data_IF_231639614838
#
_entry.id   IF_231639614838
#
_cell.length_a   1.000
_cell.length_b   1.000
_cell.length_c   1.000
_cell.angle_alpha   90.00
_cell.angle_beta   90.00
_cell.angle_gamma   90.00
#
_symmetry.space_group_name_H-M   'P 1'
#
loop_
_entity.id
_entity.type
_entity.pdbx_description
1 polymer ?
#
# COMPACT_ATOMS: atom_id res chain seq x y z
N UNK A 1 -21.34 12.67 3.36
CA UNK A 1 -20.88 11.87 4.26
C UNK A 1 -19.31 12.74 4.38
N UNK A 2 -19.13 12.23 5.79
CA UNK A 2 -18.14 12.80 6.22
C UNK A 2 -16.55 12.25 6.29
N UNK A 3 -15.42 12.65 6.38
CA UNK A 3 -14.22 11.58 6.09
C UNK A 3 -14.06 10.64 6.56
N UNK A 4 -14.38 10.35 7.80
CA UNK A 4 -14.35 8.84 8.00
C UNK A 4 -15.40 7.90 7.41
N UNK A 5 -16.48 8.10 6.74
CA UNK A 5 -17.22 7.09 6.19
C UNK A 5 -16.57 7.13 4.77
N UNK A 6 -15.93 8.20 4.25
CA UNK A 6 -15.23 7.48 2.82
C UNK A 6 -13.64 6.78 3.43
N UNK A 7 -13.44 6.90 4.46
CA UNK A 7 -12.04 5.88 4.48
C UNK A 7 -12.78 4.47 5.17
N UNK A 8 -13.66 4.76 5.69
CA UNK A 8 -14.07 3.24 6.13
C UNK A 8 -14.68 2.51 4.71
N UNK A 9 -15.27 3.00 3.75
CA UNK A 9 -15.56 2.63 2.45
C UNK A 9 -14.78 2.58 1.26
N UNK A 10 -13.33 3.11 1.52
CA UNK A 10 -12.21 2.67 1.01
C UNK A 10 -11.65 1.05 1.05
N UNK A 11 -11.93 1.19 2.95
CA UNK A 11 -11.29 0.00 3.35
C UNK A 11 -12.41 -1.43 3.37
N UNK A 12 -13.34 -0.91 3.33
CA UNK A 12 -14.67 -1.94 2.61
C UNK A 12 -14.12 -2.65 1.57
N UNK A 13 -13.56 -1.48 0.14
CA UNK A 13 -13.59 -1.98 -1.16
C UNK A 13 -12.16 -2.73 -1.15
N UNK A 14 -10.96 -2.32 -0.63
CA UNK A 14 -9.80 -2.89 -0.28
C UNK A 14 -10.26 -4.35 -0.31
N UNK A 15 -10.58 -4.52 1.02
CA UNK A 15 -10.95 -6.02 1.97
C UNK A 15 -11.59 -7.13 1.03
N UNK A 16 -12.31 -6.49 0.28
CA UNK A 16 -13.41 -7.23 -0.63
C UNK A 16 -12.72 -7.78 -2.14
N UNK A 17 -11.77 -6.78 -2.66
CA UNK A 17 -11.34 -6.98 -3.59
C UNK A 17 -9.78 -7.87 -2.96
N UNK A 18 -9.30 -8.00 -2.02
CA UNK A 18 -8.59 -8.95 -1.60
C UNK A 18 -9.29 -10.19 -1.45
N UNK A 19 -10.18 -10.85 -1.00
CA UNK A 19 -11.30 -12.12 -0.69
C UNK A 19 -11.57 -12.58 -1.94
N UNK A 20 -12.08 -11.08 -3.07
CA UNK A 20 -12.26 -11.84 -4.25
C UNK A 20 -11.12 -12.34 -4.98
N UNK A 21 -9.76 -11.97 -4.60
CA UNK A 21 -8.71 -12.78 -5.31
C UNK A 21 -7.99 -13.67 -4.55
N UNK A 22 -8.73 -14.44 -3.51
CA UNK A 22 -8.22 -15.57 -2.91
C UNK A 22 -7.54 -14.91 -1.56
N UNK A 23 -6.75 -13.55 -1.59
CA UNK A 23 -6.20 -13.64 -0.45
C UNK A 23 -6.66 -13.47 0.66
N UNK A 24 -5.88 -14.64 2.17
CA UNK A 24 -6.12 -14.28 3.46
C UNK A 24 -6.36 -12.49 3.87
N UNK A 25 -7.40 -12.35 4.37
CA UNK A 25 -7.13 -11.09 5.28
C UNK A 25 -6.39 -11.60 6.53
N UNK A 26 -5.53 -11.51 6.87
CA UNK A 26 -4.40 -11.37 8.39
C UNK A 26 -4.57 -10.20 9.08
N UNK A 27 -4.21 -10.09 10.10
CA UNK A 27 -3.60 -8.98 11.14
C UNK A 27 -3.07 -7.99 10.59
N UNK A 28 -1.94 -8.64 9.90
CA UNK A 28 -0.93 -7.90 9.23
C UNK A 28 -1.11 -6.99 8.16
N UNK A 29 -2.36 -7.72 7.53
CA UNK A 29 -2.83 -7.17 6.13
C UNK A 29 -3.79 -6.01 6.79
N UNK A 30 -4.67 -6.27 7.62
CA UNK A 30 -5.54 -5.51 8.15
C UNK A 30 -4.29 -4.30 8.67
N UNK A 31 -3.86 -3.86 9.50
CA UNK A 31 -2.82 -3.01 10.08
C UNK A 31 -2.25 -2.03 8.45
N UNK A 32 -1.53 -3.05 7.82
CA UNK A 32 -1.35 -2.52 6.82
C UNK A 32 -2.41 -1.81 5.33
N UNK A 33 -3.34 -2.12 5.74
CA UNK A 33 -4.44 -0.83 4.61
C UNK A 33 -4.95 -0.30 5.56
N UNK A 34 -5.11 -0.74 6.66
CA UNK A 34 -5.08 0.99 7.75
C UNK A 34 -4.08 2.03 7.24
N UNK A 35 -2.46 1.49 7.49
CA UNK A 35 -1.32 2.52 7.31
C UNK A 35 -1.76 3.16 5.72
N UNK A 36 -1.54 2.13 4.69
CA UNK A 36 -2.29 2.52 3.08
C UNK A 36 -3.02 3.74 3.03
N UNK A 37 -4.57 3.64 3.63
CA UNK A 37 -5.47 4.56 3.68
C UNK A 37 -5.34 5.56 4.88
N UNK A 38 -4.39 5.77 5.68
CA UNK A 38 -3.94 6.83 6.43
C UNK A 38 -3.34 8.02 5.06
N UNK A 39 -3.64 9.22 5.01
CA UNK A 39 -2.70 10.22 4.55
C UNK A 39 -1.67 10.51 4.66
N UNK A 40 -1.30 10.37 2.92
CA UNK A 40 0.27 10.81 3.14
C UNK A 40 1.37 9.64 3.34
N UNK A 41 1.27 8.67 3.27
CA UNK A 41 2.18 7.16 2.82
C UNK A 41 2.85 7.71 1.55
N UNK A 42 3.97 8.50 1.90
CA UNK A 42 4.82 8.45 0.40
C UNK A 42 5.41 6.75 -0.08
N UNK A 43 6.07 6.32 0.63
CA UNK A 43 6.96 5.43 0.27
C UNK A 43 6.51 3.98 1.38
N UNK A 44 7.23 3.26 0.42
CA UNK A 44 7.28 1.83 1.61
C UNK A 44 8.29 1.63 2.80
N UNK A 45 9.23 2.64 3.07
CA UNK A 45 9.75 2.70 4.53
C UNK A 45 8.92 3.96 5.51
N UNK A 46 8.13 4.59 5.18
CA UNK A 46 7.13 5.34 6.13
C UNK A 46 5.84 4.16 5.98
N UNK A 47 5.64 3.23 5.41
CA UNK A 47 4.70 2.37 5.32
C UNK A 47 5.11 1.27 6.46
N UNK A 48 6.68 1.08 6.13
CA UNK A 48 7.35 -0.31 7.49
C UNK A 48 7.06 0.46 8.93
N UNK A 49 7.38 2.26 8.91
CA UNK A 49 7.60 2.04 10.43
C UNK A 49 6.52 2.57 11.11
N UNK A 50 5.34 2.90 10.52
CA UNK A 50 3.92 3.15 11.27
C UNK A 50 3.86 1.57 11.53
N UNK A 51 3.76 0.54 10.26
CA UNK A 51 3.32 -0.60 10.63
C UNK A 51 3.89 -1.55 11.44
N UNK A 52 5.10 -1.17 11.92
CA UNK A 52 6.08 -1.82 12.83
C UNK A 52 5.32 -1.14 14.64
N UNK A 53 5.11 0.16 14.73
CA UNK A 53 4.78 0.94 15.76
C UNK A 53 3.80 -0.05 16.13
N UNK A 54 2.88 -0.64 15.30
CA UNK A 54 1.24 -1.17 15.53
C UNK A 54 1.77 -3.06 15.53
N UNK A 55 2.60 -3.62 14.96
CA UNK A 55 2.82 -4.72 14.78
C UNK A 55 4.25 -4.66 14.55
N UNK A 56 5.18 -5.08 15.79
CA UNK A 56 6.34 -5.62 15.90
C UNK A 56 6.99 -6.83 14.97
N UNK A 57 5.92 -7.37 14.50
CA UNK A 57 6.83 -8.72 13.33
C UNK A 57 6.12 -8.57 12.42
N UNK A 58 5.80 -7.20 11.56
CA UNK A 58 5.70 -6.87 10.44
C UNK A 58 6.96 -6.31 10.13
N UNK A 59 8.01 -7.38 9.12
CA UNK A 59 9.06 -6.91 8.55
C UNK A 59 8.82 -6.37 7.28
N UNK A 60 9.91 -5.71 6.39
CA UNK A 60 9.50 -4.66 5.71
C UNK A 60 9.18 -5.44 4.56
N UNK A 61 9.90 -6.88 4.25
CA UNK A 61 9.45 -7.87 3.42
C UNK A 61 7.99 -8.13 3.22
N UNK A 62 7.51 -8.11 4.22
CA UNK A 62 5.60 -8.18 4.35
C UNK A 62 5.29 -6.92 4.02
N UNK A 63 6.02 -5.73 3.95
CA UNK A 63 5.20 -4.47 3.40
C UNK A 63 5.42 -4.53 1.85
N UNK A 64 6.41 -4.64 1.30
CA UNK A 64 6.70 -5.04 -0.06
C UNK A 64 5.77 -5.93 -0.90
N UNK A 65 5.42 -7.44 -0.07
CA UNK A 65 4.50 -8.63 -0.19
C UNK A 65 3.23 -8.02 -0.88
N UNK A 66 2.76 -6.53 0.49
CA UNK A 66 1.34 -6.37 0.52
C UNK A 66 1.18 -5.65 -0.80
N UNK A 67 2.29 -4.17 -1.00
CA UNK A 67 2.05 -3.51 -1.76
C UNK A 67 2.07 -4.03 -3.36
N UNK A 68 2.96 -4.93 -3.31
CA UNK A 68 2.86 -5.96 -4.79
C UNK A 68 1.42 -6.59 -5.29
N UNK A 69 1.02 -7.02 -4.02
CA UNK A 69 -0.44 -7.68 -4.08
C UNK A 69 -1.43 -6.88 -4.46
N UNK A 70 -1.29 -5.73 -3.94
CA UNK A 70 -2.16 -4.37 -4.25
C UNK A 70 -1.90 -3.86 -5.37
N UNK A 71 -1.09 -3.41 -5.73
CA UNK A 71 -0.60 -3.57 -7.09
C UNK A 71 -1.04 -4.51 -8.70
N UNK A 72 -0.61 -5.58 -8.49
CA UNK A 72 -1.25 -6.66 -8.92
C UNK A 72 -2.73 -6.91 -9.29
N UNK A 73 -3.41 -6.43 -8.40
CA UNK A 73 -4.81 -6.52 -8.19
C UNK A 73 -5.16 -5.28 -8.82
N UNK A 74 -4.73 -4.47 -8.94
CA UNK A 74 -5.15 -3.04 -9.53
C UNK A 74 -5.10 -1.92 -8.67
N UNK A 75 -5.40 -2.06 -7.13
CA UNK A 75 -5.70 -1.31 -6.15
C UNK A 75 -4.61 -0.34 -5.63
N UNK A 76 -3.46 -0.28 -6.57
CA UNK A 76 -3.00 0.89 -5.96
C UNK A 76 -1.60 0.87 -7.11
N UNK A 77 -1.47 2.46 -7.46
CA UNK A 77 -0.22 2.52 -8.58
C UNK A 77 0.95 3.47 -8.27
N UNK A 78 2.05 2.86 -8.43
CA UNK A 78 3.38 3.05 -7.82
C UNK A 78 3.17 4.27 -9.30
N UNK A 79 3.94 5.49 -8.75
CA UNK A 79 4.28 6.75 -9.42
C UNK A 79 5.45 6.33 -9.72
N UNK A 80 6.19 6.75 -11.28
CA UNK A 80 7.58 6.11 -11.19
C UNK A 80 8.53 7.03 -10.17
N UNK A 81 9.54 6.35 -9.51
CA UNK A 81 10.66 7.05 -8.35
C UNK A 81 11.55 8.17 -9.25
N UNK A 82 12.03 7.12 -10.18
CA UNK A 82 13.49 7.54 -10.75
C UNK A 82 13.39 7.77 -12.26
N UNK A 83 13.29 8.72 -13.11
CA UNK A 83 13.35 8.96 -14.48
C UNK A 83 14.86 8.74 -14.64
N UNK A 84 15.42 8.37 -15.22
CA UNK A 84 17.00 8.89 -15.93
C UNK A 84 16.59 9.17 -17.30
N UNK A 85 16.70 10.39 -17.20
CA UNK A 85 16.76 11.14 -18.89
C UNK A 85 18.18 10.76 -19.44
N UNK A 86 18.28 10.04 -20.42
CA UNK A 86 19.89 10.04 -21.27
C UNK A 86 20.28 11.32 -21.58
N UNK A 87 21.36 11.81 -21.42
CA UNK A 87 21.92 13.19 -22.11
C UNK A 87 21.56 13.13 -23.74
N UNK A 88 21.10 13.89 -24.03
CA UNK A 88 20.57 14.73 -25.50
C UNK A 88 22.12 14.98 -25.84
N UNK A 89 23.42 14.03 -25.85
CA UNK A 89 24.76 14.18 -27.06
C UNK A 89 24.38 14.15 -28.47
N UNK A 90 24.13 15.10 -29.26
CA UNK A 90 24.55 15.42 -31.00
C UNK A 90 24.81 14.00 -31.29
N UNK A 91 23.59 14.10 -32.67
CA UNK A 91 23.84 14.13 -33.79
C UNK A 91 22.51 14.09 -34.63
#
# INVERSE_FOLDING_TARGET
MNQADILEEKRAYVIRELKRNGCRITNQRQILIDVILQDECCCCKEMYYQALEKDPTIGMATVYRMVKTLEEIGLIQRKNLYRIDGDSASA
#
